data_IF_383758926522
#
_entry.id   IF_383758926522
#
_cell.length_a   1.000
_cell.length_b   1.000
_cell.length_c   1.000
_cell.angle_alpha   90.00
_cell.angle_beta   90.00
_cell.angle_gamma   90.00
#
_symmetry.space_group_name_H-M   'P 1'
#
loop_
_entity.id
_entity.type
_entity.pdbx_description
1 polymer ?
#
# COMPACT_ATOMS: atom_id res chain seq x y z
N UNK A 1 -9.78 -16.66 -11.05
CA UNK A 1 -9.75 -16.56 -9.42
C UNK A 1 -11.58 -16.90 -9.47
N UNK A 2 -12.10 -16.74 -7.76
CA UNK A 2 -13.00 -16.86 -6.82
C UNK A 2 -13.97 -15.62 -6.97
N UNK A 3 -15.03 -15.79 -7.04
CA UNK A 3 -15.74 -13.89 -6.70
C UNK A 3 -15.47 -13.30 -5.10
N UNK A 4 -15.40 -14.74 -4.34
CA UNK A 4 -14.98 -14.38 -2.87
C UNK A 4 -13.72 -14.26 -2.62
N UNK A 5 -12.32 -14.55 -3.64
CA UNK A 5 -11.11 -14.38 -3.34
C UNK A 5 -11.04 -13.02 -4.39
N UNK A 6 -12.00 -12.56 -5.31
CA UNK A 6 -12.05 -11.41 -6.04
C UNK A 6 -12.60 -9.80 -4.96
N UNK A 7 -13.24 -10.26 -4.09
CA UNK A 7 -13.99 -9.32 -3.29
C UNK A 7 -13.15 -8.87 -2.00
N UNK A 8 -12.33 -10.74 -1.89
CA UNK A 8 -11.66 -10.13 -0.72
C UNK A 8 -10.61 -9.48 -0.72
N UNK A 9 -10.03 -9.65 -1.91
CA UNK A 9 -8.50 -8.65 -2.37
C UNK A 9 -9.14 -7.18 -2.49
N UNK A 10 -10.16 -7.23 -3.06
CA UNK A 10 -10.90 -5.45 -2.81
C UNK A 10 -10.30 -4.58 -1.66
N UNK A 11 -11.55 -5.96 -0.11
CA UNK A 11 -11.65 -5.30 0.46
C UNK A 11 -10.41 -5.38 1.58
N UNK A 12 -9.58 -5.70 1.27
CA UNK A 12 -7.96 -5.82 1.62
C UNK A 12 -7.06 -4.44 1.39
N UNK A 13 -7.56 -4.12 0.26
CA UNK A 13 -6.70 -3.14 -0.51
C UNK A 13 -7.85 -1.81 0.08
N UNK A 14 -8.86 -1.68 0.20
CA UNK A 14 -9.49 -0.38 0.33
C UNK A 14 -9.48 -0.14 2.38
N UNK A 15 -9.02 -1.21 3.14
CA UNK A 15 -8.55 -1.15 4.59
C UNK A 15 -7.18 -0.60 4.52
N UNK A 16 -6.34 -1.61 3.48
CA UNK A 16 -4.88 -0.86 3.05
C UNK A 16 -5.08 0.34 2.96
N UNK A 17 -5.74 1.42 2.02
CA UNK A 17 -6.01 2.51 1.99
C UNK A 17 -6.28 3.17 3.03
N UNK A 18 -7.29 3.25 3.57
CA UNK A 18 -7.95 3.55 4.90
C UNK A 18 -7.15 3.55 6.28
N UNK A 19 -6.34 2.76 5.87
CA UNK A 19 -5.09 2.67 7.07
C UNK A 19 -3.85 3.33 6.82
N UNK A 20 -3.36 3.63 5.61
CA UNK A 20 -2.74 4.66 5.13
C UNK A 20 -2.95 5.81 5.34
N UNK A 21 -4.02 6.43 4.97
CA UNK A 21 -4.53 7.78 5.11
C UNK A 21 -4.89 7.90 6.75
N UNK A 22 -5.43 6.90 7.67
CA UNK A 22 -5.61 7.08 9.20
C UNK A 22 -4.17 7.13 9.89
N UNK A 23 -2.82 6.53 9.36
CA UNK A 23 -1.72 6.20 9.78
C UNK A 23 -1.68 5.08 11.08
N UNK A 24 -2.66 3.99 10.64
CA UNK A 24 -2.63 3.28 11.60
C UNK A 24 -1.99 1.86 11.45
N UNK A 25 -0.64 2.44 11.72
CA UNK A 25 0.73 1.37 12.04
C UNK A 25 -0.03 -0.33 12.67
N UNK A 26 -0.61 -0.57 13.27
CA UNK A 26 -1.58 -1.50 13.87
C UNK A 26 -1.98 -2.18 12.47
N UNK A 27 -2.88 -1.53 12.00
CA UNK A 27 -3.96 -1.78 11.06
C UNK A 27 -2.92 -2.76 9.96
N UNK A 28 -2.04 -1.80 9.45
CA UNK A 28 -1.23 -1.92 8.31
C UNK A 28 -0.22 -3.09 8.87
N UNK A 29 -0.08 -3.33 10.18
CA UNK A 29 1.05 -4.46 10.21
C UNK A 29 0.71 -6.02 10.37
N UNK A 30 -1.10 -5.59 10.95
CA UNK A 30 -1.77 -7.10 10.46
C UNK A 30 -2.20 -7.38 9.19
N UNK A 31 -1.96 -6.83 8.48
CA UNK A 31 -2.45 -7.45 6.65
C UNK A 31 -1.33 -7.61 6.12
N UNK A 32 -0.06 -6.70 6.22
CA UNK A 32 1.26 -6.89 5.90
C UNK A 32 2.12 -8.42 5.82
N UNK A 33 2.11 -8.86 5.00
CA UNK A 33 2.68 -9.91 5.23
C UNK A 33 4.72 -9.66 5.70
N UNK A 34 5.44 -10.32 6.53
CA UNK A 34 6.69 -10.07 6.91
C UNK A 34 7.27 -9.61 5.85
N UNK A 35 7.21 -10.30 4.81
CA UNK A 35 8.60 -10.54 3.10
C UNK A 35 7.87 -8.85 2.73
N UNK A 36 6.94 -8.12 2.65
CA UNK A 36 6.10 -6.93 1.94
C UNK A 36 7.15 -6.01 1.36
N UNK A 37 7.31 -5.75 0.35
CA UNK A 37 7.81 -4.43 -0.04
C UNK A 37 7.63 -3.43 -1.12
N UNK A 38 7.44 -1.79 -0.44
CA UNK A 38 7.06 -1.18 -1.51
C UNK A 38 7.95 -0.80 -2.15
N UNK A 39 7.58 -0.55 -3.64
CA UNK A 39 8.63 -0.18 -4.92
C UNK A 39 7.73 1.44 -4.90
N UNK A 40 9.03 2.27 -5.20
CA UNK A 40 8.51 3.45 -5.38
C UNK A 40 9.05 4.02 -6.86
N UNK A 41 8.26 4.89 -7.08
CA UNK A 41 8.48 5.61 -8.44
C UNK A 41 10.01 5.76 -9.25
N UNK A 42 11.06 5.45 -8.39
CA UNK A 42 12.44 5.64 -8.69
C UNK A 42 13.23 4.20 -8.74
N UNK A 43 12.48 2.97 -8.30
CA UNK A 43 12.39 2.11 -8.41
C UNK A 43 13.24 1.26 -6.93
N UNK A 44 13.38 2.36 -5.92
CA UNK A 44 13.60 1.72 -4.15
C UNK A 44 12.93 0.55 -4.16
N UNK A 45 13.05 -0.29 -3.40
CA UNK A 45 12.26 -1.41 -2.61
C UNK A 45 12.54 -1.72 -1.12
N UNK A 46 11.79 -0.21 -0.65
CA UNK A 46 11.45 -0.20 0.66
C UNK A 46 10.95 -1.02 1.73
N UNK A 47 11.90 -1.98 2.33
CA UNK A 47 10.95 -2.79 3.70
C UNK A 47 9.87 -2.58 4.55
N UNK A 48 8.85 -3.58 4.44
CA UNK A 48 7.54 -3.48 5.85
C UNK A 48 7.86 -2.50 6.82
N UNK A 49 9.37 -2.76 7.76
CA UNK A 49 9.44 -2.27 8.64
C UNK A 49 10.00 -0.41 8.45
N UNK A 50 10.99 -0.30 7.03
CA UNK A 50 11.07 0.80 7.16
C UNK A 50 9.97 1.63 6.33
N UNK A 51 9.05 1.05 5.71
CA UNK A 51 7.63 1.77 5.65
C UNK A 51 7.05 2.59 6.48
N UNK A 52 6.64 1.39 7.47
CA UNK A 52 5.66 1.56 8.72
C UNK A 52 6.57 2.35 9.64
N UNK A 53 7.94 2.67 9.72
CA UNK A 53 8.45 3.59 10.59
C UNK A 53 8.68 4.92 9.85
N UNK A 54 9.02 5.54 8.72
CA UNK A 54 8.53 6.30 7.69
C UNK A 54 7.12 6.96 7.90
N UNK A 55 6.25 5.99 8.45
CA UNK A 55 4.86 6.33 8.66
C UNK A 55 4.54 6.89 10.06
N UNK A 56 5.19 6.53 10.78
CA UNK A 56 5.15 6.79 12.60
C UNK A 56 6.17 8.17 12.47
N UNK A 57 6.86 8.78 12.23
CA UNK A 57 7.92 9.67 11.96
C UNK A 57 7.29 10.61 10.91
N UNK A 58 6.68 10.76 10.15
CA UNK A 58 5.73 11.30 9.43
C UNK A 58 6.21 11.74 8.10
N UNK A 59 7.06 11.09 7.90
CA UNK A 59 8.58 11.28 6.65
C UNK A 59 7.44 10.72 5.24
N UNK A 60 6.07 9.77 5.76
CA UNK A 60 5.46 9.54 4.97
C UNK A 60 3.94 9.59 5.43
N UNK A 61 3.27 10.53 4.67
CA UNK A 61 1.80 11.02 4.56
C UNK A 61 0.95 10.84 3.86
N UNK A 62 0.03 10.43 4.34
CA UNK A 62 -1.23 10.14 2.57
C UNK A 62 -2.39 10.83 3.81
N UNK A 63 -2.77 12.26 2.91
CA UNK A 63 -3.99 13.08 3.85
C UNK A 63 -4.82 12.60 2.70
N UNK A 64 -4.71 11.77 1.59
CA UNK A 64 -5.98 11.61 0.96
C UNK A 64 -5.70 10.27 -0.12
N UNK A 65 -6.59 8.75 -0.32
CA UNK A 65 -6.49 7.86 -1.15
C UNK A 65 -8.00 7.91 -1.71
N UNK A 66 -7.93 7.65 -3.18
CA UNK A 66 -9.34 7.27 -3.91
C UNK A 66 -9.37 6.48 -5.27
N UNK A 67 -9.77 5.43 -4.42
CA UNK A 67 -9.13 4.50 -6.08
C UNK A 67 -10.37 4.72 -7.45
N UNK A 68 -9.67 5.07 -8.27
CA UNK A 68 -10.43 5.65 -9.28
C UNK A 68 -10.68 4.20 -9.96
N UNK A 69 -9.92 3.03 -10.43
CA UNK A 69 -10.01 1.79 -10.91
C UNK A 69 -9.30 0.63 -10.33
N UNK A 70 -9.85 -0.39 -10.27
CA UNK A 70 -9.08 -1.52 -9.67
C UNK A 70 -9.59 -2.57 -10.52
N UNK A 71 -8.48 -3.26 -11.05
CA UNK A 71 -8.62 -4.35 -12.17
C UNK A 71 -8.09 -5.66 -11.36
N UNK A 72 -8.33 -7.14 -11.39
CA UNK A 72 -7.79 -8.05 -10.76
C UNK A 72 -7.23 -8.80 -11.97
N UNK A 73 -6.48 -9.44 -11.41
CA UNK A 73 -5.37 -10.45 -12.35
C UNK A 73 -6.48 -12.18 -12.22
N UNK A 74 -5.95 -12.38 -13.21
CA UNK A 74 -6.52 -13.93 -13.48
C UNK A 74 -6.39 -14.88 -13.24
N UNK A 75 -5.28 -15.02 -12.56
CA UNK A 75 -4.53 -16.20 -11.28
C UNK A 75 -4.93 -16.25 -10.24
N UNK A 76 -5.41 -17.09 -9.56
CA UNK A 76 -6.11 -17.82 -8.44
C UNK A 76 -5.65 -18.26 -7.08
N UNK A 77 -4.10 -18.28 -7.93
CA UNK A 77 -3.19 -19.20 -6.32
C UNK A 77 -2.53 -17.81 -5.86
N UNK A 78 -2.23 -16.78 -6.50
CA UNK A 78 -1.67 -15.73 -6.80
C UNK A 78 -2.63 -14.29 -6.89
N UNK A 79 -3.07 -13.94 -6.14
CA UNK A 79 -4.59 -12.59 -6.69
C UNK A 79 -3.39 -11.72 -6.76
N UNK A 80 -3.17 -11.38 -8.09
CA UNK A 80 -2.98 -9.69 -8.29
C UNK A 80 -4.02 -8.48 -8.18
N UNK A 81 -4.14 -7.42 -8.01
CA UNK A 81 -4.92 -6.39 -8.13
C UNK A 81 -3.96 -5.06 -8.83
N UNK A 82 -4.65 -4.48 -9.36
CA UNK A 82 -3.94 -3.41 -10.33
C UNK A 82 -4.99 -2.17 -10.37
N UNK A 83 -4.38 -1.31 -9.89
CA UNK A 83 -5.55 -0.28 -9.00
C UNK A 83 -5.05 0.95 -9.98
N UNK A 84 -5.52 2.21 -10.07
CA UNK A 84 -5.55 3.31 -10.25
C UNK A 84 -6.24 4.16 -9.28
N UNK A 85 -5.30 4.83 -8.62
CA UNK A 85 -5.68 5.95 -7.81
C UNK A 85 -5.42 7.85 -7.94
N UNK A 86 -6.19 8.18 -6.83
CA UNK A 86 -5.83 9.81 -6.97
C UNK A 86 -5.69 9.70 -5.82
N UNK A 87 -4.33 9.98 -5.45
CA UNK A 87 -3.58 10.11 -4.11
C UNK A 87 -2.94 11.86 -3.50
N UNK A 88 -3.39 12.04 -2.23
CA UNK A 88 -3.17 13.51 -2.16
C UNK A 88 -2.09 13.23 -0.75
N UNK A 89 -0.82 13.74 -1.09
CA UNK A 89 0.38 13.60 -0.12
C UNK A 89 1.56 14.62 -0.24
N UNK A 90 1.90 15.01 0.36
CA UNK A 90 3.30 16.04 0.65
C UNK A 90 4.03 15.71 -0.58
N UNK A 91 4.63 16.99 -1.17
CA UNK A 91 5.41 16.78 -2.01
C UNK A 91 6.37 15.87 -1.60
N UNK A 92 7.25 14.86 -1.67
CA UNK A 92 8.59 14.36 -1.33
C UNK A 92 7.91 13.46 0.33
N UNK A 93 7.92 12.11 -0.76
CA UNK A 93 7.85 10.83 0.15
C UNK A 93 9.74 11.41 0.31
N UNK A 94 10.56 10.87 1.40
CA UNK A 94 12.07 10.93 1.52
C UNK A 94 12.18 9.93 0.31
N UNK A 95 12.68 10.04 -0.10
CA UNK A 95 14.45 9.33 -1.16
C UNK A 95 14.91 8.94 0.21
N UNK A 96 15.28 7.61 0.42
CA UNK A 96 16.24 7.09 0.98
C UNK A 96 17.55 7.67 0.89
N UNK A 97 18.45 7.82 1.80
CA UNK A 97 19.27 8.32 1.38
C UNK A 97 20.57 7.74 0.22
N UNK A 98 20.72 8.47 -0.65
CA UNK A 98 21.74 7.51 -1.34
C UNK A 98 23.01 6.91 -0.62
N UNK A 99 23.64 5.45 -1.06
CA UNK A 99 24.30 5.12 -0.86
C UNK A 99 26.05 5.48 -1.32
#
# INVERSE_FOLDING_TARGET
>A
MTDATAAAVKTLYDTLCEAMVDGDLAGLDSILADGFTLTHMTGYLQSKAEWLEAIESGEMQYHRMEMIQATLGTDATVPELTARTLTDAPSGAPEPPGD
#
